data_IF_703933843536
#
_entry.id   IF_703933843536
#
_cell.length_a   1.000
_cell.length_b   1.000
_cell.length_c   1.000
_cell.angle_alpha   90.00
_cell.angle_beta   90.00
_cell.angle_gamma   90.00
#
_symmetry.space_group_name_H-M   'P 1'
#
loop_
_entity.id
_entity.type
_entity.pdbx_description
1 polymer ?
#
# COMPACT_ATOMS: atom_id res chain seq x y z
N UNK A 1 3.68 -1.26 4.02
CA UNK A 1 4.83 -2.25 3.40
C UNK A 1 3.77 -2.39 2.21
N UNK A 2 3.78 -3.00 1.05
CA UNK A 2 3.08 -3.58 0.10
C UNK A 2 4.46 -4.95 -0.38
N UNK A 3 3.48 -6.24 -0.61
CA UNK A 3 3.99 -7.43 -0.76
C UNK A 3 3.53 -8.00 -1.66
N UNK A 4 4.23 -8.65 -2.78
CA UNK A 4 3.35 -9.61 -3.92
C UNK A 4 3.80 -10.74 -3.10
N UNK A 5 2.60 -11.59 -3.15
CA UNK A 5 2.12 -12.62 -2.94
C UNK A 5 2.31 -13.92 -3.80
N UNK A 6 2.28 -13.43 -5.36
CA UNK A 6 1.90 -13.99 -6.22
C UNK A 6 3.13 -14.84 -6.68
N UNK A 7 3.13 -16.08 -7.52
CA UNK A 7 4.37 -16.86 -8.11
C UNK A 7 4.89 -15.85 -8.95
N UNK A 8 4.38 -15.31 -9.73
CA UNK A 8 4.81 -13.57 -10.88
C UNK A 8 5.35 -12.84 -11.16
N UNK A 9 6.13 -12.16 -11.39
CA UNK A 9 6.67 -10.85 -11.28
C UNK A 9 5.37 -10.04 -11.17
N UNK A 10 5.50 -8.83 -10.59
CA UNK A 10 4.16 -7.82 -10.74
C UNK A 10 5.11 -6.41 -11.32
N UNK A 11 3.97 -5.70 -12.23
CA UNK A 11 4.68 -3.79 -13.08
C UNK A 11 3.88 -3.20 -12.20
N UNK A 12 4.32 -2.74 -11.57
CA UNK A 12 3.77 -1.52 -10.60
C UNK A 12 3.91 -0.13 -11.88
N UNK A 13 4.22 -0.06 -13.15
CA UNK A 13 3.87 1.35 -13.70
C UNK A 13 2.71 2.09 -13.92
N UNK A 14 1.34 1.38 -13.77
CA UNK A 14 0.59 2.03 -13.53
C UNK A 14 -0.20 1.76 -12.31
N UNK A 15 0.20 1.28 -11.21
CA UNK A 15 -0.61 1.46 -9.85
C UNK A 15 -0.71 2.22 -8.98
N UNK A 16 -1.50 2.70 -8.53
CA UNK A 16 -1.40 3.54 -7.12
C UNK A 16 -2.03 3.08 -6.14
N UNK A 17 -1.88 4.12 -4.78
CA UNK A 17 -2.41 3.94 -3.81
C UNK A 17 -3.64 5.14 -3.69
N UNK A 18 -4.38 4.99 -2.73
CA UNK A 18 -5.72 6.12 -3.09
C UNK A 18 -6.32 6.21 -1.54
N UNK A 19 -6.28 7.70 -0.92
CA UNK A 19 -6.54 7.50 -0.08
C UNK A 19 -8.25 7.79 0.28
N UNK A 20 -9.43 7.82 1.22
CA UNK A 20 -10.51 8.34 1.40
C UNK A 20 -10.97 9.91 1.33
N UNK A 21 -10.07 10.68 0.90
CA UNK A 21 -10.01 11.78 0.32
C UNK A 21 -9.18 12.10 -1.24
N UNK A 22 -9.53 10.81 -2.21
CA UNK A 22 -9.07 10.54 -3.21
C UNK A 22 -7.86 11.23 -3.86
N UNK A 23 -6.74 11.34 -2.89
CA UNK A 23 -5.25 11.57 -3.05
C UNK A 23 -4.67 10.31 -3.57
N UNK A 24 -3.89 10.62 -4.77
CA UNK A 24 -3.20 9.40 -5.31
C UNK A 24 -1.73 9.16 -5.60
N UNK A 25 -1.39 8.38 -4.91
CA UNK A 25 0.24 7.99 -4.94
C UNK A 25 0.70 7.48 -6.19
N UNK A 26 1.56 7.53 -7.48
CA UNK A 26 1.82 6.90 -8.44
C UNK A 26 2.77 5.97 -7.81
N UNK A 27 2.73 4.65 -7.80
CA UNK A 27 3.58 3.43 -7.76
C UNK A 27 4.90 3.27 -9.09
N UNK A 28 4.84 3.94 -9.96
CA UNK A 28 5.62 3.77 -11.08
C UNK A 28 7.03 4.02 -11.19
N UNK A 29 7.58 4.68 -9.60
CA UNK A 29 9.32 4.83 -9.59
C UNK A 29 9.42 3.12 -9.11
N UNK A 30 8.52 2.63 -8.52
CA UNK A 30 8.90 1.28 -8.10
C UNK A 30 9.07 0.25 -9.15
N UNK A 31 9.00 0.15 -9.96
CA UNK A 31 9.10 -0.47 -11.10
C UNK A 31 8.26 -2.02 -11.05
N UNK A 32 9.33 -2.74 -10.87
CA UNK A 32 8.31 -4.46 -10.94
C UNK A 32 8.83 -4.99 -9.37
N UNK A 33 8.11 -5.70 -8.71
CA UNK A 33 7.40 -6.38 -7.50
C UNK A 33 8.50 -8.19 -8.14
N UNK A 34 9.16 -8.75 -7.36
CA UNK A 34 9.83 -10.09 -7.92
C UNK A 34 8.51 -10.82 -7.07
N UNK A 35 8.14 -11.97 -7.58
CA UNK A 35 8.11 -13.07 -6.77
C UNK A 35 8.13 -13.06 -5.30
N UNK A 36 7.19 -12.97 -4.33
CA UNK A 36 7.17 -12.75 -2.94
C UNK A 36 8.46 -12.01 -2.42
N UNK A 37 8.65 -10.51 -3.04
CA UNK A 37 8.92 -9.54 -2.97
C UNK A 37 8.12 -8.67 -1.99
N UNK A 38 8.97 -7.50 -1.51
CA UNK A 38 7.91 -6.46 -1.26
C UNK A 38 8.96 -5.00 -1.11
N UNK A 39 8.08 -3.79 -0.87
CA UNK A 39 8.33 -2.61 -0.94
C UNK A 39 7.68 -2.09 0.16
N UNK A 40 8.15 -1.27 0.97
CA UNK A 40 8.10 0.15 1.64
C UNK A 40 7.94 1.48 1.61
N UNK A 41 6.51 2.07 1.61
CA UNK A 41 6.42 3.60 0.66
C UNK A 41 5.83 4.12 2.07
N UNK A 42 7.12 5.04 2.52
CA UNK A 42 6.70 6.16 3.28
C UNK A 42 6.19 7.07 2.95
N UNK A 43 5.41 8.45 3.72
CA UNK A 43 4.46 9.22 3.35
C UNK A 43 5.65 10.15 3.79
N UNK A 44 5.86 11.11 3.25
CA UNK A 44 6.38 11.95 3.63
C UNK A 44 6.46 13.21 4.58
N UNK A 45 6.96 12.18 6.28
CA UNK A 45 6.94 13.03 7.07
C UNK A 45 5.91 14.08 7.86
N UNK A 46 4.57 13.17 7.30
CA UNK A 46 3.20 14.21 7.65
C UNK A 46 2.24 13.22 8.93
N UNK A 47 1.82 13.95 10.11
CA UNK A 47 1.21 13.01 11.19
C UNK A 47 0.08 12.40 10.03
N UNK A 48 -0.12 11.20 10.78
CA UNK A 48 -1.42 10.58 10.14
C UNK A 48 -2.62 10.66 11.20
N UNK A 49 -3.75 11.01 11.08
CA UNK A 49 -4.79 10.86 12.02
C UNK A 49 -5.68 9.60 11.94
N UNK A 50 -4.98 8.72 11.64
CA UNK A 50 -5.45 7.27 10.65
C UNK A 50 -5.48 7.75 9.47
N UNK A 51 -5.94 6.62 8.17
CA UNK A 51 -6.03 6.98 6.93
C UNK A 51 -6.91 5.16 6.78
N UNK A 52 -7.42 5.24 5.53
CA UNK A 52 -7.93 4.36 4.80
C UNK A 52 -7.28 4.21 3.29
N UNK A 53 -6.16 3.67 2.95
CA UNK A 53 -5.67 3.31 1.84
C UNK A 53 -6.03 2.15 0.88
N UNK A 54 -6.40 2.49 -0.58
CA UNK A 54 -6.70 1.47 -1.11
C UNK A 54 -5.43 1.76 -1.92
N UNK A 55 -4.97 0.01 -2.15
CA UNK A 55 -4.01 -0.46 -3.39
C UNK A 55 -5.51 -0.43 -4.51
N UNK A 56 -4.35 0.29 -5.91
CA UNK A 56 -5.42 0.16 -7.36
C UNK A 56 -4.26 -0.71 -7.91
N UNK A 57 -4.70 -1.52 -8.67
CA UNK A 57 -4.17 -1.89 -9.94
C UNK A 57 -3.88 -1.41 -11.18
N UNK A 58 -3.24 -1.46 -12.31
CA UNK A 58 -2.79 -1.38 -13.45
C UNK A 58 -4.84 -1.23 -13.94
N UNK A 59 -5.10 -1.85 -13.82
CA UNK A 59 -6.99 -1.63 -14.58
C UNK A 59 -7.94 -0.66 -14.01
N UNK A 60 -7.48 -0.10 -13.04
CA UNK A 60 -8.33 0.28 -11.87
C UNK A 60 -8.66 0.13 -10.93
N UNK A 61 -8.85 -1.20 -10.78
CA UNK A 61 -9.63 -1.99 -10.01
C UNK A 61 -8.71 -2.00 -8.22
N UNK A 62 -9.72 -1.58 -7.17
CA UNK A 62 -8.72 -2.45 -5.86
C UNK A 62 -9.08 -3.80 -6.12
N UNK A 63 -7.25 -3.75 -4.91
CA UNK A 63 -6.84 -5.25 -4.88
C UNK A 63 -6.72 -5.22 -3.39
N UNK A 64 -6.61 -4.23 -3.08
CA UNK A 64 -6.06 -4.10 -1.52
C UNK A 64 -6.96 -2.95 -0.40
N UNK A 65 -7.57 -3.17 0.61
CA UNK A 65 -7.65 -1.82 1.23
C UNK A 65 -7.20 -2.07 2.83
N UNK A 66 -6.81 -0.97 3.28
CA UNK A 66 -5.76 -1.07 4.55
C UNK A 66 -6.43 0.17 5.68
N UNK A 67 -6.89 0.35 6.75
CA UNK A 67 -6.86 1.05 7.65
C UNK A 67 -5.89 0.86 9.25
N UNK A 68 -5.89 2.16 9.14
CA UNK A 68 -4.91 1.95 10.13
C UNK A 68 -5.32 3.28 11.35
N UNK A 69 -5.57 3.48 11.83
CA UNK A 69 -5.17 4.57 13.56
C UNK A 69 -4.39 5.26 13.36
N UNK A 70 -4.63 6.49 13.95
CA UNK A 70 -3.52 7.23 14.40
C UNK A 70 -2.09 6.83 14.61
N UNK A 71 -1.01 7.32 14.11
CA UNK A 71 -0.13 7.16 14.14
C UNK A 71 0.92 8.44 14.25
N UNK A 72 2.14 8.00 15.12
CA UNK A 72 2.97 9.08 14.76
C UNK A 72 3.98 9.03 13.91
N UNK A 73 4.97 10.37 13.54
CA UNK A 73 5.58 10.21 12.42
C UNK A 73 6.83 9.64 12.58
N UNK A 74 7.13 8.68 11.76
CA UNK A 74 8.07 7.43 11.66
C UNK A 74 7.74 6.08 12.29
N UNK A 75 6.66 6.43 13.00
CA UNK A 75 6.20 4.77 13.44
C UNK A 75 5.80 3.55 12.28
N UNK A 76 6.12 2.49 12.53
CA UNK A 76 5.58 1.47 11.32
C UNK A 76 4.47 0.84 11.89
N UNK A 77 3.42 1.42 11.11
CA UNK A 77 1.89 0.08 11.57
C UNK A 77 2.15 -0.95 10.86
N UNK A 78 3.03 -2.02 11.93
CA UNK A 78 2.14 -3.74 10.94
C UNK A 78 1.11 -3.89 11.05
N UNK A 79 -0.35 -4.11 10.47
CA UNK A 79 -0.77 -4.59 10.48
C UNK A 79 -1.24 -6.12 10.44
N UNK A 80 -0.87 -6.74 11.05
CA UNK A 80 -1.43 -8.40 11.59
C UNK A 80 -2.84 -8.33 11.03
N UNK A 81 -3.44 -8.81 10.06
CA UNK A 81 -4.33 -9.94 9.95
C UNK A 81 -4.63 -10.77 10.77
N UNK A 82 -5.29 -11.01 12.02
CA UNK A 82 -5.52 -11.84 12.60
C UNK A 82 -6.80 -12.56 11.60
N UNK A 83 -6.74 -14.05 11.61
CA UNK A 83 -8.08 -14.70 10.76
C UNK A 83 -8.75 -14.39 12.14
N UNK A 84 -9.96 -14.37 11.89
CA UNK A 84 -11.34 -14.12 12.99
C UNK A 84 -11.03 -16.04 12.95
N UNK A 85 -11.63 -16.46 13.98
CA UNK A 85 -11.37 -17.90 14.42
C UNK A 85 -12.77 -18.50 13.93
#
# INVERSE_FOLDING_TARGET
>A
MIKNTASQLINLSNWKLRDLADKTWTLAALGTLTPNGHETITRSGQPNGGDTIDLIDSDGRVVHTVTYGEAEEGETVILSRERAR
#
